data_IF_395373514622
#
_entry.id   IF_395373514622
#
_cell.length_a   1.000
_cell.length_b   1.000
_cell.length_c   1.000
_cell.angle_alpha   90.00
_cell.angle_beta   90.00
_cell.angle_gamma   90.00
#
_symmetry.space_group_name_H-M   'P 1'
#
loop_
_entity.id
_entity.type
_entity.pdbx_description
1 polymer ?
#
# COMPACT_ATOMS: atom_id res chain seq x y z
N UNK A 1 -0.51 -22.96 24.32
CA UNK A 1 -1.90 -22.39 24.50
C UNK A 1 -1.58 -20.68 25.57
N UNK A 2 -1.45 -19.47 24.69
CA UNK A 2 -1.59 -18.24 25.57
C UNK A 2 -3.33 -18.20 26.14
N UNK A 3 -2.91 -18.18 27.65
CA UNK A 3 -4.18 -17.91 28.13
C UNK A 3 -4.62 -16.27 28.25
N UNK A 4 -3.50 -15.40 29.12
CA UNK A 4 -3.58 -13.66 28.42
C UNK A 4 -2.52 -13.00 28.45
N UNK A 5 -2.37 -12.07 27.96
CA UNK A 5 -0.94 -11.10 28.17
C UNK A 5 -1.73 -9.85 29.15
N UNK A 6 -0.85 -9.64 29.83
CA UNK A 6 -0.80 -8.30 30.58
C UNK A 6 0.86 -7.26 29.74
N UNK A 7 -0.31 -5.79 29.79
CA UNK A 7 0.81 -5.03 29.08
C UNK A 7 0.61 -3.96 30.22
N UNK A 8 1.62 -3.10 29.88
CA UNK A 8 1.15 -2.12 30.38
C UNK A 8 0.20 -0.47 29.81
N UNK A 9 -0.52 -0.09 30.73
CA UNK A 9 -1.34 0.96 30.14
C UNK A 9 -0.84 1.54 29.58
N UNK A 10 -1.20 2.19 28.03
CA UNK A 10 -1.02 3.55 27.09
C UNK A 10 -1.76 4.37 28.05
N UNK A 11 -1.77 5.99 28.79
CA UNK A 11 -2.81 6.61 28.82
C UNK A 11 -2.55 7.71 27.21
N UNK A 12 -4.23 7.41 26.42
CA UNK A 12 -4.58 8.18 25.64
C UNK A 12 -5.86 8.87 25.25
N UNK A 13 -5.80 9.37 24.47
CA UNK A 13 -7.57 10.10 24.18
C UNK A 13 -8.41 9.70 22.99
N UNK A 14 -8.17 8.25 23.30
CA UNK A 14 -9.19 7.16 22.29
C UNK A 14 -7.82 6.83 20.78
N UNK A 15 -8.76 5.93 19.73
CA UNK A 15 -7.98 5.80 18.27
C UNK A 15 -7.83 7.01 17.95
N UNK A 16 -6.73 6.42 16.57
CA UNK A 16 -6.57 7.25 15.47
C UNK A 16 -7.69 7.51 14.63
N UNK A 17 -8.69 6.51 14.59
CA UNK A 17 -9.84 6.83 13.98
C UNK A 17 -10.62 7.51 14.30
N UNK A 18 -10.92 7.52 15.43
CA UNK A 18 -11.76 8.80 16.12
C UNK A 18 -11.02 10.26 16.03
N UNK A 19 -10.11 10.19 16.13
CA UNK A 19 -9.03 11.45 16.03
C UNK A 19 -9.21 11.79 14.62
N UNK A 20 -9.05 10.84 13.36
CA UNK A 20 -8.53 11.24 11.93
C UNK A 20 -10.49 11.64 11.45
N UNK A 21 -11.21 10.63 11.70
CA UNK A 21 -12.63 11.51 11.42
C UNK A 21 -12.95 12.96 11.61
N UNK A 22 -12.55 13.04 12.87
CA UNK A 22 -12.79 14.40 13.82
C UNK A 22 -12.33 15.47 13.37
N UNK A 23 -10.90 15.24 12.93
CA UNK A 23 -10.39 16.09 11.78
C UNK A 23 -10.72 15.97 10.39
N UNK A 24 -11.43 15.27 9.81
CA UNK A 24 -12.08 15.12 8.03
C UNK A 24 -13.34 16.08 8.21
N UNK A 25 -13.79 15.48 9.30
CA UNK A 25 -15.45 16.21 9.86
C UNK A 25 -14.89 17.64 9.88
N UNK A 26 -14.09 18.56 10.36
CA UNK A 26 -13.88 19.62 10.70
C UNK A 26 -13.30 20.19 9.42
N UNK A 27 -12.17 19.76 8.29
CA UNK A 27 -11.76 19.82 7.18
C UNK A 27 -13.18 20.28 5.78
N UNK A 28 -14.21 19.06 5.95
CA UNK A 28 -15.44 19.18 5.91
C UNK A 28 -16.07 20.57 5.83
N UNK A 29 -16.12 20.80 7.04
CA UNK A 29 -16.78 21.67 7.70
C UNK A 29 -16.30 23.67 7.58
N UNK A 30 -15.02 23.72 6.91
CA UNK A 30 -14.21 24.57 6.65
C UNK A 30 -14.82 25.46 5.34
N UNK A 31 -14.67 26.46 4.96
CA UNK A 31 -14.45 26.92 3.74
C UNK A 31 -13.75 26.46 2.94
N UNK A 32 -13.79 27.34 1.11
CA UNK A 32 -12.14 26.69 0.66
C UNK A 32 -11.27 27.29 0.57
N UNK A 33 -11.63 28.45 0.94
CA UNK A 33 -10.89 30.13 1.16
C UNK A 33 -9.60 29.85 2.53
N UNK A 34 -10.25 29.19 3.77
CA UNK A 34 -9.70 28.35 4.85
C UNK A 34 -9.17 27.00 4.36
N UNK A 35 -9.51 26.43 3.38
CA UNK A 35 -8.86 25.21 3.20
C UNK A 35 -7.59 24.44 2.60
N UNK A 36 -6.35 25.65 2.89
CA UNK A 36 -5.25 25.28 2.80
C UNK A 36 -4.55 23.93 3.51
N UNK A 37 -5.31 23.13 4.38
CA UNK A 37 -5.49 22.63 5.12
C UNK A 37 -5.67 23.51 6.28
N UNK A 38 -6.76 24.07 7.26
CA UNK A 38 -6.59 24.43 8.39
C UNK A 38 -5.59 23.57 9.57
N UNK A 39 -4.65 23.17 9.63
CA UNK A 39 -3.66 23.97 9.81
C UNK A 39 -2.01 23.42 9.58
N UNK A 40 -2.34 22.30 8.73
CA UNK A 40 -1.49 21.16 8.57
C UNK A 40 -1.35 20.95 9.67
N UNK A 41 -2.09 20.37 10.93
CA UNK A 41 -2.06 20.32 11.86
C UNK A 41 -2.15 18.34 11.73
N UNK A 42 -3.55 18.27 11.40
CA UNK A 42 -3.68 16.89 11.05
C UNK A 42 -2.62 16.58 9.88
N UNK A 43 -2.06 16.92 8.62
CA UNK A 43 -0.54 16.43 7.82
C UNK A 43 1.09 16.28 8.60
N UNK A 44 0.65 17.22 9.60
CA UNK A 44 1.98 16.18 10.89
C UNK A 44 1.75 15.56 11.42
N UNK A 45 0.44 14.98 11.58
CA UNK A 45 0.05 13.61 12.82
C UNK A 45 0.43 12.44 11.44
N UNK A 46 -0.54 12.64 10.01
CA UNK A 46 -0.29 11.70 8.98
C UNK A 46 0.96 11.13 8.75
N UNK A 47 2.07 12.66 8.77
CA UNK A 47 3.50 12.34 8.62
C UNK A 47 4.17 11.98 9.76
N UNK A 48 3.92 11.47 11.13
CA UNK A 48 3.97 11.36 12.38
C UNK A 48 3.78 9.65 12.46
N UNK A 49 2.69 9.37 12.25
CA UNK A 49 1.55 7.93 11.56
C UNK A 49 2.87 7.23 10.83
N UNK A 50 3.03 8.24 9.57
CA UNK A 50 4.07 7.12 8.54
C UNK A 50 5.68 7.21 9.49
N UNK A 51 6.07 7.59 9.98
CA UNK A 51 7.49 7.71 10.74
C UNK A 51 6.90 6.60 11.64
N UNK A 52 6.15 6.72 12.41
CA UNK A 52 5.76 5.23 13.73
C UNK A 52 5.59 4.26 13.13
N UNK A 53 4.50 4.04 11.79
CA UNK A 53 4.74 2.46 11.02
C UNK A 53 5.88 2.39 10.20
N UNK A 54 6.65 2.96 10.07
CA UNK A 54 7.95 2.66 9.28
C UNK A 54 9.37 2.34 10.33
N UNK A 55 8.99 3.12 11.64
CA UNK A 55 10.12 2.52 12.94
C UNK A 55 9.72 1.10 13.26
N UNK A 56 8.39 0.80 13.52
CA UNK A 56 7.56 -0.34 14.19
C UNK A 56 8.39 -1.42 12.50
N UNK A 57 8.52 -1.37 11.25
CA UNK A 57 8.66 -2.60 10.61
C UNK A 57 10.47 -2.27 10.68
N UNK A 58 11.65 -1.44 10.50
CA UNK A 58 12.32 -1.47 10.79
C UNK A 58 12.64 -1.82 12.41
N UNK A 59 12.30 -1.76 13.57
CA UNK A 59 12.31 -2.94 14.70
C UNK A 59 11.92 -3.88 14.50
N UNK A 60 10.89 -4.65 13.94
CA UNK A 60 10.42 -5.77 14.00
C UNK A 60 11.44 -6.74 12.60
N UNK A 61 12.17 -6.01 11.85
CA UNK A 61 12.83 -6.24 10.64
C UNK A 61 14.36 -6.61 11.37
N UNK A 62 15.08 -6.25 12.69
CA UNK A 62 16.21 -6.09 12.89
C UNK A 62 15.98 -6.91 13.80
N UNK A 63 15.03 -7.78 14.31
CA UNK A 63 15.33 -9.39 15.17
C UNK A 63 15.58 -10.07 14.09
N UNK A 64 16.94 -10.64 14.44
CA UNK A 64 17.35 -11.66 13.49
C UNK A 64 18.15 -12.89 14.41
N UNK A 65 17.30 -12.90 15.64
CA UNK A 65 18.27 -14.19 16.11
C UNK A 65 17.12 -15.16 16.49
N UNK A 66 15.75 -14.66 16.70
CA UNK A 66 14.59 -15.53 16.27
C UNK A 66 14.09 -15.47 15.05
N UNK A 67 14.23 -17.03 14.66
CA UNK A 67 13.26 -17.43 13.03
C UNK A 67 12.06 -16.67 12.95
N UNK A 68 11.26 -16.70 14.08
CA UNK A 68 9.76 -16.04 13.90
C UNK A 68 9.86 -14.55 13.20
N UNK A 69 11.24 -13.91 13.15
CA UNK A 69 10.74 -12.84 13.21
C UNK A 69 11.99 -12.04 11.69
N UNK A 70 13.04 -13.13 11.81
CA UNK A 70 14.27 -12.60 11.29
C UNK A 70 13.39 -12.36 9.35
N UNK A 71 14.35 -11.56 9.30
CA UNK A 71 13.43 -11.13 7.57
C UNK A 71 14.17 -12.46 6.73
N UNK A 72 13.33 -12.43 5.81
CA UNK A 72 13.10 -13.07 4.57
C UNK A 72 13.03 -12.77 3.59
N UNK A 73 14.05 -13.57 1.98
CA UNK A 73 14.06 -12.83 0.45
C UNK A 73 12.11 -13.24 0.04
N UNK A 74 11.72 -12.68 -0.74
CA UNK A 74 10.80 -12.98 -1.06
C UNK A 74 10.94 -14.21 -2.23
N UNK A 75 10.79 -15.68 -1.93
CA UNK A 75 10.90 -16.73 -3.67
C UNK A 75 9.67 -16.28 -4.21
N UNK A 76 10.08 -17.30 -5.15
CA UNK A 76 9.45 -17.33 -6.48
C UNK A 76 7.84 -18.08 -5.82
N UNK A 77 7.99 -19.06 -5.00
CA UNK A 77 7.04 -19.59 -4.01
C UNK A 77 6.10 -18.56 -3.58
N UNK A 78 6.45 -17.86 -2.54
CA UNK A 78 5.99 -16.91 -1.73
C UNK A 78 5.17 -15.99 -2.95
N UNK A 79 5.65 -15.57 -3.74
CA UNK A 79 5.55 -14.72 -4.98
C UNK A 79 3.96 -14.85 -5.47
N UNK A 80 4.23 -16.47 -6.03
CA UNK A 80 3.32 -17.88 -6.49
C UNK A 80 1.98 -17.25 -5.48
N UNK A 81 2.03 -17.74 -4.35
CA UNK A 81 1.26 -17.53 -3.46
C UNK A 81 0.28 -16.15 -3.21
N UNK A 82 1.33 -15.13 -2.66
CA UNK A 82 0.78 -14.21 -2.71
C UNK A 82 -0.12 -13.51 -4.16
N UNK A 83 0.17 -13.83 -5.64
CA UNK A 83 -0.72 -13.49 -6.31
C UNK A 83 -1.70 -14.75 -6.90
N UNK A 84 -1.80 -16.11 -6.05
CA UNK A 84 -2.91 -16.84 -5.86
C UNK A 84 -3.92 -16.04 -5.09
N UNK A 85 -3.66 -15.96 -4.06
CA UNK A 85 -4.57 -15.09 -2.84
C UNK A 85 -5.35 -13.83 -3.18
N UNK A 86 -4.21 -13.18 -4.21
CA UNK A 86 -5.13 -11.49 -4.63
C UNK A 86 -6.15 -11.88 -5.92
N UNK A 87 -5.77 -13.24 -6.49
CA UNK A 87 -6.60 -13.17 -7.53
C UNK A 87 -7.79 -13.98 -6.81
N UNK A 88 -7.80 -15.11 -6.04
CA UNK A 88 -8.82 -16.00 -5.15
C UNK A 88 -9.99 -14.48 -4.91
N UNK A 89 -8.98 -13.44 -3.88
CA UNK A 89 -10.01 -12.61 -3.19
C UNK A 89 -11.03 -11.54 -4.45
N UNK A 90 -10.42 -11.07 -5.42
CA UNK A 90 -10.69 -10.43 -6.69
C UNK A 90 -11.44 -11.20 -6.98
N UNK A 91 -11.65 -12.52 -7.56
CA UNK A 91 -12.69 -13.39 -7.64
C UNK A 91 -13.80 -13.37 -7.14
N UNK A 92 -13.67 -13.61 -6.07
CA UNK A 92 -14.76 -13.23 -4.65
C UNK A 92 -15.81 -12.15 -4.39
N UNK A 93 -15.02 -11.17 -4.48
CA UNK A 93 -15.67 -9.70 -4.64
C UNK A 93 -16.16 -9.40 -6.19
N UNK A 94 -15.55 -9.89 -6.95
CA UNK A 94 -16.23 -9.34 -8.47
C UNK A 94 -17.23 -10.61 -8.38
N UNK A 95 -17.52 -11.70 -8.26
CA UNK A 95 -17.92 -12.74 -8.01
C UNK A 95 -19.72 -11.91 -7.13
N UNK A 96 -19.36 -11.64 -6.30
CA UNK A 96 -20.47 -10.92 -5.03
C UNK A 96 -20.87 -10.17 -5.82
N UNK A 97 -20.05 -8.88 -6.41
CA UNK A 97 -20.43 -7.67 -7.36
C UNK A 97 -21.55 -8.06 -8.47
N UNK A 98 -21.53 -9.05 -8.92
CA UNK A 98 -22.21 -9.56 -9.97
C UNK A 98 -23.87 -9.99 -9.43
N UNK A 99 -23.25 -10.95 -8.53
CA UNK A 99 -25.02 -11.33 -7.57
C UNK A 99 -25.55 -10.68 -6.86
N UNK A 100 -24.70 -9.27 -6.83
CA UNK A 100 -25.64 -8.21 -5.65
C UNK A 100 -26.62 -7.44 -6.10
N UNK A 101 -27.42 -7.69 -5.46
CA UNK A 101 -28.68 -6.41 -5.31
C UNK A 101 -28.11 -5.16 -5.53
N UNK A 102 -27.71 -4.63 -6.30
CA UNK A 102 -27.14 -3.08 -6.28
C UNK A 102 -28.02 -1.76 -6.17
N UNK A 103 -28.40 -1.24 -5.85
CA UNK A 103 -28.87 0.24 -6.11
C UNK A 103 -28.65 0.78 -7.31
N UNK A 104 -29.73 1.24 -7.82
CA UNK A 104 -29.67 1.75 -9.34
C UNK A 104 -28.49 2.81 -9.85
N UNK A 105 -27.74 3.65 -8.58
CA UNK A 105 -26.63 4.66 -8.68
C UNK A 105 -25.57 3.75 -8.53
N UNK A 106 -25.64 2.49 -8.21
CA UNK A 106 -24.16 1.90 -8.45
C UNK A 106 -24.12 1.08 -9.48
N UNK A 107 -25.12 0.69 -10.42
CA UNK A 107 -24.86 0.20 -11.00
C UNK A 107 -24.05 0.22 -12.26
N UNK A 108 -23.63 1.27 -12.83
CA UNK A 108 -22.84 1.71 -14.11
C UNK A 108 -21.17 1.45 -13.13
N UNK A 109 -21.26 1.52 -12.00
CA UNK A 109 -19.66 2.09 -10.97
C UNK A 109 -19.05 0.36 -11.03
N UNK A 110 -20.73 -0.12 -11.00
CA UNK A 110 -20.42 -1.61 -11.13
C UNK A 110 -20.07 -2.57 -12.34
N UNK A 111 -21.15 -2.38 -13.17
CA UNK A 111 -20.61 -2.36 -14.49
C UNK A 111 -19.22 -2.43 -15.46
N UNK A 112 -18.71 -1.31 -15.03
CA UNK A 112 -17.52 -0.78 -15.08
C UNK A 112 -16.73 -1.04 -14.81
N UNK A 113 -16.50 -1.87 -13.29
CA UNK A 113 -15.64 -2.57 -12.93
C UNK A 113 -15.99 -4.03 -13.09
N UNK A 114 -16.58 -4.23 -13.57
CA UNK A 114 -16.48 -6.18 -14.04
C UNK A 114 -16.29 -5.77 -15.54
N UNK A 115 -16.52 -4.96 -16.28
CA UNK A 115 -16.00 -4.47 -17.78
C UNK A 115 -13.83 -4.64 -17.51
N UNK A 116 -13.61 -4.33 -16.27
CA UNK A 116 -12.14 -4.07 -15.94
C UNK A 116 -11.74 -5.27 -15.61
N UNK A 117 -12.41 -6.65 -15.37
CA UNK A 117 -11.92 -7.63 -14.38
C UNK A 117 -10.42 -7.85 -15.00
N UNK A 118 -10.04 -8.16 -16.48
CA UNK A 118 -9.07 -8.37 -17.08
C UNK A 118 -8.02 -7.55 -16.74
N UNK A 119 -8.13 -6.01 -16.20
CA UNK A 119 -7.26 -5.21 -15.76
C UNK A 119 -7.14 -5.70 -14.70
N UNK A 120 -8.26 -5.90 -13.67
CA UNK A 120 -7.54 -6.34 -12.13
C UNK A 120 -6.70 -7.58 -12.21
N UNK A 121 -7.26 -8.16 -12.69
CA UNK A 121 -6.15 -9.72 -12.88
C UNK A 121 -4.31 -9.09 -12.94
N UNK A 122 -4.47 -8.02 -14.10
CA UNK A 122 -3.09 -8.14 -14.46
C UNK A 122 -2.25 -7.11 -13.83
N UNK A 123 -2.67 -6.58 -12.71
CA UNK A 123 -2.50 -5.89 -11.66
C UNK A 123 -1.26 -6.64 -11.00
N UNK A 124 -1.92 -8.41 -10.74
CA UNK A 124 -1.54 -9.02 -10.22
C UNK A 124 -0.28 -9.76 -10.89
N UNK A 125 -0.60 -10.27 -12.05
CA UNK A 125 0.44 -10.69 -12.16
C UNK A 125 1.79 -9.99 -12.62
N UNK A 126 1.69 -8.66 -13.00
CA UNK A 126 2.57 -7.77 -13.11
C UNK A 126 3.75 -7.10 -11.45
N UNK A 127 3.25 -8.33 -10.86
CA UNK A 127 4.08 -7.62 -9.81
C UNK A 127 5.65 -7.92 -9.57
N UNK A 128 6.21 -7.70 -9.07
CA UNK A 128 7.63 -8.12 -9.51
C UNK A 128 7.82 -9.21 -9.16
N UNK A 129 9.01 -9.77 -10.06
CA UNK A 129 9.69 -11.31 -9.92
C UNK A 129 10.69 -11.32 -8.93
N UNK A 130 10.77 -12.44 -8.41
CA UNK A 130 11.82 -12.85 -7.30
C UNK A 130 12.73 -12.37 -7.65
N UNK A 131 14.10 -12.13 -6.58
CA UNK A 131 15.55 -11.78 -6.47
C UNK A 131 15.96 -10.29 -6.55
N UNK A 132 14.75 -9.55 -6.49
CA UNK A 132 14.83 -8.08 -6.61
C UNK A 132 15.08 -7.37 -5.47
N UNK A 133 15.82 -8.43 -4.06
CA UNK A 133 15.70 -7.49 -2.85
C UNK A 133 14.57 -6.97 -1.97
N UNK A 134 13.88 -7.44 -2.30
CA UNK A 134 12.14 -7.36 -1.75
C UNK A 134 12.39 -8.72 -0.49
N UNK A 135 11.98 -7.72 1.07
CA UNK A 135 12.25 -8.60 1.83
C UNK A 135 10.54 -9.19 2.60
N UNK A 136 10.60 -9.82 3.44
CA UNK A 136 9.23 -10.00 4.05
C UNK A 136 9.94 -10.23 5.42
N UNK A 137 9.10 -9.52 6.22
CA UNK A 137 8.97 -9.56 7.32
C UNK A 137 8.03 -9.91 8.40
N UNK A 138 7.89 -9.85 9.74
CA UNK A 138 6.87 -9.50 10.80
C UNK A 138 5.96 -8.64 10.47
N UNK A 139 4.80 -8.03 10.23
CA UNK A 139 4.19 -7.20 10.25
C UNK A 139 2.67 -7.31 10.95
N UNK A 140 2.28 -5.94 11.14
CA UNK A 140 0.78 -5.63 12.07
C UNK A 140 -0.36 -7.10 11.32
N UNK A 141 0.23 -6.88 10.27
CA UNK A 141 -0.98 -7.86 8.98
C UNK A 141 -2.50 -7.64 8.83
N UNK A 142 -2.67 -6.61 9.92
CA UNK A 142 -4.06 -5.64 9.79
C UNK A 142 -4.46 -4.36 10.19
N UNK A 143 -3.24 -3.65 9.82
CA UNK A 143 -3.07 -2.52 10.64
C UNK A 143 -3.94 -1.27 9.53
N UNK A 144 -4.82 -0.40 10.71
CA UNK A 144 -5.53 0.60 10.17
C UNK A 144 -5.65 1.58 11.32
N UNK A 145 -6.23 2.65 11.28
CA UNK A 145 -6.22 3.71 12.19
C UNK A 145 -7.10 3.36 13.54
N UNK A 146 -8.04 2.23 13.55
CA UNK A 146 -8.63 2.04 14.57
C UNK A 146 -7.35 1.29 15.50
N UNK A 147 -6.33 0.41 14.96
CA UNK A 147 -5.23 -0.24 15.84
C UNK A 147 -4.36 0.56 16.22
N UNK A 148 -4.92 2.21 16.21
CA UNK A 148 -3.55 2.93 16.49
C UNK A 148 -3.80 3.38 17.55
N UNK A 149 -3.73 3.78 18.81
CA UNK A 149 -4.07 4.80 19.74
C UNK A 149 -3.08 6.09 19.87
N UNK A 150 -3.95 7.06 19.80
CA UNK A 150 -3.41 8.71 20.09
C UNK A 150 -3.61 9.07 21.04
N UNK A 151 -1.95 9.46 21.88
CA UNK A 151 -2.08 10.02 23.25
C UNK A 151 -2.12 11.50 23.30
N UNK A 152 -2.07 12.14 21.99
CA UNK A 152 -1.92 14.03 21.90
C UNK A 152 -1.29 14.32 21.39
N UNK A 153 -0.06 13.62 21.28
CA UNK A 153 1.54 13.90 20.68
C UNK A 153 2.03 12.87 20.06
N UNK A 154 1.45 11.92 20.55
CA UNK A 154 2.39 10.54 18.99
C UNK A 154 1.31 9.45 19.44
N UNK A 155 1.55 8.20 18.52
CA UNK A 155 0.82 7.11 18.29
C UNK A 155 1.34 5.72 18.91
N UNK A 156 0.65 4.65 19.28
CA UNK A 156 0.94 3.52 19.93
C UNK A 156 0.06 2.88 19.02
N UNK A 157 0.85 1.59 18.02
CA UNK A 157 -0.02 0.65 17.56
C UNK A 157 -0.39 -0.89 18.29
N UNK A 158 -1.16 -1.29 18.41
CA UNK A 158 -1.81 -2.16 19.02
C UNK A 158 -2.50 -3.05 18.57
N UNK A 159 -3.05 -4.50 18.91
CA UNK A 159 -3.20 -5.39 18.37
C UNK A 159 -2.44 -6.13 17.65
N UNK A 160 -1.45 -7.02 17.52
CA UNK A 160 -0.54 -7.58 16.65
C UNK A 160 -1.58 -8.80 16.53
N UNK A 161 -2.71 -9.16 16.55
CA UNK A 161 -3.52 -10.49 16.04
C UNK A 161 -3.37 -10.94 14.79
N UNK A 162 -3.16 -9.88 14.16
CA UNK A 162 -3.44 -9.65 12.77
C UNK A 162 -5.00 -9.88 12.32
N UNK A 163 -4.80 -10.12 11.46
CA UNK A 163 -6.76 -10.10 10.59
C UNK A 163 -7.43 -11.49 11.22
N UNK A 164 -8.43 -11.38 11.82
CA UNK A 164 -9.19 -12.81 12.82
C UNK A 164 -9.82 -13.45 11.86
N UNK A 165 -10.20 -12.76 10.62
CA UNK A 165 -10.86 -14.31 10.12
C UNK A 165 -9.66 -15.26 9.56
N UNK A 166 -8.23 -14.95 9.68
CA UNK A 166 -7.35 -15.82 8.70
C UNK A 166 -6.50 -16.83 10.15
N UNK A 167 -6.66 -18.25 9.61
CA UNK A 167 -5.61 -19.21 10.03
C UNK A 167 -4.51 -18.67 11.10
N UNK A 168 -4.55 -19.27 12.07
CA UNK A 168 -2.99 -18.94 12.86
C UNK A 168 -1.74 -18.48 12.07
N UNK A 169 -1.49 -19.79 11.29
CA UNK A 169 -0.13 -19.81 10.58
C UNK A 169 0.09 -18.67 9.24
N UNK A 170 -1.09 -18.05 9.17
CA UNK A 170 -1.27 -17.16 8.28
C UNK A 170 -0.79 -15.97 8.73
N UNK A 171 -1.76 -15.61 9.97
CA UNK A 171 -1.18 -14.50 10.97
C UNK A 171 -0.17 -13.90 11.25
N UNK A 172 0.83 -15.38 11.36
CA UNK A 172 2.20 -15.27 12.05
C UNK A 172 3.02 -15.21 10.59
N UNK A 173 2.18 -15.19 9.37
CA UNK A 173 3.33 -15.30 8.25
C UNK A 173 4.45 -14.20 7.84
N UNK A 174 5.39 -13.77 7.81
CA UNK A 174 6.31 -12.88 7.30
C UNK A 174 5.65 -12.27 5.65
N UNK A 175 5.34 -10.86 6.12
CA UNK A 175 5.09 -10.54 4.57
C UNK A 175 5.52 -9.37 4.24
N UNK A 176 5.39 -9.03 2.93
CA UNK A 176 5.59 -7.54 2.81
C UNK A 176 5.08 -6.12 4.06
N UNK A 177 5.87 -5.34 4.12
CA UNK A 177 5.52 -4.16 5.27
C UNK A 177 4.70 -3.31 4.13
N UNK A 178 4.50 -3.32 2.75
CA UNK A 178 3.94 -2.46 2.04
C UNK A 178 2.00 -2.74 2.30
N UNK A 179 1.87 -4.05 2.80
CA UNK A 179 0.56 -4.65 3.04
C UNK A 179 -0.11 -3.66 4.26
N UNK A 180 0.65 -3.10 5.21
CA UNK A 180 0.36 -2.41 6.56
C UNK A 180 0.18 -0.93 5.82
N UNK A 181 0.97 -0.67 4.77
CA UNK A 181 0.63 0.28 4.82
C UNK A 181 -0.17 0.52 3.35
N UNK A 182 -0.69 -0.31 3.05
CA UNK A 182 -1.71 -0.21 1.88
C UNK A 182 -2.91 -0.07 3.29
N UNK A 183 -2.89 -0.86 3.97
CA UNK A 183 -4.20 -0.25 5.27
C UNK A 183 -4.26 1.07 5.67
N UNK A 184 -3.26 1.39 6.36
CA UNK A 184 -3.00 2.72 6.38
C UNK A 184 -3.83 3.12 5.50
N UNK A 185 -2.96 3.96 4.15
CA UNK A 185 -3.97 4.28 3.30
C UNK A 185 -5.10 3.94 2.98
N UNK A 186 -5.40 2.87 2.73
CA UNK A 186 -7.46 2.34 2.45
C UNK A 186 -8.01 3.03 3.81
N UNK A 187 -7.49 3.04 5.05
CA UNK A 187 -8.05 3.35 6.36
C UNK A 187 -8.18 5.51 6.30
N UNK A 188 -7.20 6.01 5.77
CA UNK A 188 -7.56 7.61 5.75
C UNK A 188 -8.47 7.73 4.52
N UNK A 189 -8.59 6.91 3.50
CA UNK A 189 -9.80 7.15 2.49
C UNK A 189 -11.36 6.82 2.96
N UNK A 190 -11.07 6.11 3.73
CA UNK A 190 -12.61 5.43 4.52
C UNK A 190 -12.47 6.35 5.10
N UNK A 191 -11.95 7.05 6.25
CA UNK A 191 -12.24 7.84 7.33
C UNK A 191 -12.77 9.29 6.85
N UNK A 192 -12.32 9.75 5.23
CA UNK A 192 -12.93 10.74 4.43
C UNK A 192 -14.35 10.47 4.32
N UNK A 193 -14.37 8.85 3.34
CA UNK A 193 -15.70 8.90 3.20
C UNK A 193 -16.53 8.83 4.27
N UNK A 194 -16.19 8.18 5.67
CA UNK A 194 -17.20 8.51 6.77
C UNK A 194 -17.66 9.37 7.48
N UNK A 195 -16.58 10.73 7.19
CA UNK A 195 -17.10 12.04 7.43
C UNK A 195 -18.05 12.86 6.70
N UNK A 196 -17.42 12.23 5.27
CA UNK A 196 -19.05 12.51 4.49
C UNK A 196 -20.44 11.90 4.81
N UNK A 197 -20.82 11.14 5.37
CA UNK A 197 -21.89 9.70 5.30
C UNK A 197 -23.17 10.52 5.83
N UNK A 198 -22.05 11.24 6.67
CA UNK A 198 -23.42 11.77 8.19
C UNK A 198 -23.67 13.31 7.75
N UNK A 199 -23.50 13.61 6.71
CA UNK A 199 -23.80 14.87 6.08
C UNK A 199 -25.03 14.79 5.02
N UNK A 200 -25.84 15.94 5.62
CA UNK A 200 -27.13 16.27 4.21
C UNK A 200 -26.46 17.41 3.48
N UNK A 201 -26.61 16.87 1.84
CA UNK A 201 -26.26 18.34 1.17
C UNK A 201 -26.95 17.88 0.04
N UNK A 202 -27.55 19.31 -0.67
CA UNK A 202 -27.85 19.28 -2.10
C UNK A 202 -26.89 18.77 -2.93
N UNK A 203 -27.45 18.23 -4.23
CA UNK A 203 -26.85 17.72 -5.17
C UNK A 203 -25.70 18.26 -5.23
N UNK A 204 -25.64 19.29 -6.28
CA UNK A 204 -24.45 19.98 -6.56
C UNK A 204 -23.68 20.42 -5.35
N UNK A 205 -23.81 20.38 -3.98
CA UNK A 205 -23.03 20.72 -2.65
C UNK A 205 -22.67 19.45 -2.22
N UNK A 206 -22.94 18.16 -2.57
CA UNK A 206 -22.47 16.66 -2.26
C UNK A 206 -21.17 16.53 -2.85
N UNK A 207 -21.42 16.82 -4.69
CA UNK A 207 -20.27 16.73 -5.81
C UNK A 207 -18.98 17.46 -4.88
N UNK A 208 -19.30 18.37 -4.35
CA UNK A 208 -17.85 19.44 -4.19
C UNK A 208 -17.73 19.05 -2.70
N UNK A 209 -18.61 18.38 -1.79
CA UNK A 209 -18.22 17.70 -0.45
C UNK A 209 -17.45 16.39 -0.71
N UNK A 210 -17.65 15.83 -1.50
CA UNK A 210 -17.39 14.48 -2.30
C UNK A 210 -15.23 14.89 -2.74
N UNK A 211 -15.88 15.49 -3.61
CA UNK A 211 -13.83 16.10 -3.93
C UNK A 211 -13.05 16.58 -3.14
N UNK A 212 -13.89 17.60 -2.05
CA UNK A 212 -12.99 17.56 -0.95
C UNK A 212 -12.70 16.58 0.06
N UNK A 213 -13.33 15.57 0.08
CA UNK A 213 -13.49 14.49 1.66
C UNK A 213 -12.18 13.61 0.54
N UNK A 214 -12.23 13.44 -0.85
CA UNK A 214 -11.16 13.05 -1.28
C UNK A 214 -10.04 13.15 -1.44
N UNK A 215 -10.05 15.11 -1.73
CA UNK A 215 -8.20 15.48 -1.65
C UNK A 215 -7.97 15.38 0.13
N UNK A 216 -8.81 15.69 1.15
CA UNK A 216 -8.62 15.39 2.30
C UNK A 216 -7.72 13.79 2.81
N UNK A 217 -8.04 13.10 1.99
CA UNK A 217 -7.69 11.63 2.13
C UNK A 217 -6.88 11.37 1.60
N UNK A 218 -6.47 11.99 0.00
CA UNK A 218 -5.33 12.02 -0.65
C UNK A 218 -3.91 12.41 -0.16
N UNK A 219 -4.43 13.72 0.51
CA UNK A 219 -3.42 14.83 0.88
C UNK A 219 -2.90 14.13 2.59
N UNK A 220 -3.64 13.07 3.47
CA UNK A 220 -3.14 12.50 4.50
C UNK A 220 -2.30 11.18 4.34
N UNK A 221 -2.50 10.45 3.31
CA UNK A 221 -2.13 9.22 2.78
C UNK A 221 -0.69 9.82 1.94
N UNK A 222 -0.88 10.78 1.09
CA UNK A 222 0.57 11.53 0.54
C UNK A 222 1.52 11.66 1.49
N UNK A 223 1.17 12.63 3.09
CA UNK A 223 2.36 12.81 3.98
C UNK A 223 2.60 11.82 4.87
N UNK A 224 1.58 10.63 4.79
CA UNK A 224 2.01 9.52 5.26
C UNK A 224 2.84 8.32 4.70
N UNK A 225 3.00 8.45 3.19
CA UNK A 225 3.84 7.27 2.56
C UNK A 225 5.01 8.23 2.53
N UNK A 226 5.13 9.38 2.31
CA UNK A 226 6.32 10.15 1.50
C UNK A 226 7.38 10.06 3.60
N UNK A 227 6.70 10.54 4.10
CA UNK A 227 7.27 9.99 5.69
C UNK A 227 7.95 8.50 5.56
N UNK A 228 7.04 7.84 5.78
CA UNK A 228 7.52 6.47 5.67
C UNK A 228 8.04 6.02 4.61
N UNK A 229 8.30 6.05 3.36
CA UNK A 229 9.10 6.13 2.71
C UNK A 229 10.56 6.63 2.69
N UNK A 230 10.67 8.03 3.51
CA UNK A 230 12.13 8.87 3.87
C UNK A 230 12.69 8.18 4.85
N UNK A 231 11.90 7.64 5.60
CA UNK A 231 12.30 6.76 7.14
C UNK A 231 12.96 5.17 6.65
N UNK A 232 12.47 4.73 5.81
CA UNK A 232 12.67 3.44 4.56
C UNK A 232 13.71 3.67 3.69
N UNK A 233 14.35 5.05 3.77
CA UNK A 233 15.04 5.04 2.41
C UNK A 233 16.33 4.30 2.55
N UNK A 234 16.71 3.81 1.65
CA UNK A 234 18.17 2.59 1.46
C UNK A 234 17.97 1.72 2.12
N UNK A 235 16.70 1.28 2.61
CA UNK A 235 16.42 -0.63 3.36
C UNK A 235 15.39 -0.98 2.12
N UNK A 236 15.95 -2.40 2.43
CA UNK A 236 15.13 -3.49 1.06
C UNK A 236 13.88 -3.52 1.68
N UNK A 237 13.53 -2.75 2.45
CA UNK A 237 11.73 -3.02 3.22
C UNK A 237 11.16 -1.49 2.23
N UNK A 238 11.57 -0.60 1.32
CA UNK A 238 11.04 -0.12 0.79
C UNK A 238 12.18 -0.02 -0.83
N UNK A 239 11.88 -0.92 -1.96
CA UNK A 239 12.61 -0.72 -2.81
C UNK A 239 12.31 -0.08 -3.87
N UNK A 240 13.07 0.32 -4.74
CA UNK A 240 12.78 1.28 -5.92
C UNK A 240 11.40 1.00 -6.70
N UNK A 241 11.21 -0.54 -6.96
CA UNK A 241 9.61 -1.07 -7.35
C UNK A 241 8.77 -0.29 -6.13
N UNK A 242 8.96 -0.67 -4.58
CA UNK A 242 7.76 -0.81 -3.95
C UNK A 242 6.37 -0.05 -4.54
N UNK A 243 6.60 0.78 -5.25
CA UNK A 243 5.16 1.58 -5.98
C UNK A 243 4.35 0.48 -6.13
N UNK A 244 4.73 -0.64 -7.54
CA UNK A 244 3.99 -1.28 -8.14
C UNK A 244 3.11 -2.49 -6.87
N UNK A 245 4.09 -2.85 -6.30
CA UNK A 245 3.46 -3.66 -5.18
C UNK A 245 2.55 -3.37 -4.41
N UNK A 246 2.82 -1.67 -4.05
CA UNK A 246 1.73 -0.87 -2.96
C UNK A 246 0.89 -1.15 -3.92
N UNK A 247 0.44 -0.58 -5.09
CA UNK A 247 -0.71 -0.46 -6.09
C UNK A 247 -1.41 -1.55 -6.31
N UNK A 248 -0.87 -2.95 -5.86
CA UNK A 248 -0.94 -4.51 -5.84
C UNK A 248 -1.99 -4.28 -4.18
N UNK A 249 -1.13 -4.46 -3.24
CA UNK A 249 -1.68 -4.69 -1.75
C UNK A 249 -2.91 -3.52 -1.94
N UNK A 250 -2.55 -2.09 -2.44
CA UNK A 250 -4.17 -1.49 -2.04
C UNK A 250 -5.03 -2.02 -3.12
N UNK A 251 -5.26 -2.45 -4.34
CA UNK A 251 -5.99 -2.96 -5.31
C UNK A 251 -6.93 -4.27 -4.52
N UNK A 252 -5.64 -5.31 -3.90
CA UNK A 252 -6.27 -6.12 -2.76
C UNK A 252 -6.77 -6.15 -1.78
N UNK A 253 -6.47 -4.96 -0.77
CA UNK A 253 -7.29 -4.56 0.23
C UNK A 253 -8.65 -3.81 -0.13
N UNK A 254 -8.59 -2.82 -1.27
CA UNK A 254 -10.16 -2.40 -1.74
C UNK A 254 -11.08 -3.40 -2.38
N UNK A 255 -10.55 -4.60 -2.94
CA UNK A 255 -11.49 -5.73 -3.40
C UNK A 255 -11.67 -6.85 -2.25
N UNK A 256 -11.02 -6.64 -1.46
CA UNK A 256 -11.40 -7.22 0.60
C UNK A 256 -12.32 -6.60 0.73
N UNK A 257 -12.22 -5.14 1.30
CA UNK A 257 -13.57 -4.57 1.66
C UNK A 257 -14.49 -4.43 0.62
N UNK A 258 -14.57 -4.57 -0.71
CA UNK A 258 -15.65 -4.35 -1.60
C UNK A 258 -16.49 -5.75 -0.97
N UNK A 259 -15.53 -6.58 -1.08
CA UNK A 259 -16.39 -8.43 -0.52
C UNK A 259 -17.19 -8.16 0.68
N UNK A 260 -16.17 -7.39 1.86
CA UNK A 260 -17.19 -7.41 3.23
C UNK A 260 -18.15 -6.45 3.13
N UNK A 261 -18.37 -4.97 2.47
CA UNK A 261 -19.19 -4.25 2.55
C UNK A 261 -20.48 -4.98 1.90
N UNK A 262 -20.43 -6.07 0.58
CA UNK A 262 -21.39 -6.67 -0.23
C UNK A 262 -22.55 -7.56 0.92
N UNK A 263 -21.71 -8.00 1.71
CA UNK A 263 -21.79 -9.27 2.59
C UNK A 263 -22.69 -8.74 3.87
N UNK A 264 -22.15 -7.65 4.48
CA UNK A 264 -21.95 -7.07 5.85
C UNK A 264 -22.84 -5.91 5.87
N UNK A 265 -22.45 -4.64 5.08
CA UNK A 265 -23.10 -3.07 4.76
C UNK A 265 -23.52 -2.83 3.47
N UNK A 266 -24.73 -3.18 2.59
CA UNK A 266 -24.95 -2.77 1.19
C UNK A 266 -24.78 -0.97 1.04
N UNK A 267 -24.84 -0.43 2.27
CA UNK A 267 -25.19 1.16 2.64
C UNK A 267 -23.58 1.56 1.92
N UNK A 268 -22.43 0.82 2.22
CA UNK A 268 -21.19 1.14 2.11
C UNK A 268 -20.42 1.01 0.78
N UNK A 269 -21.09 0.10 -0.08
CA UNK A 269 -20.26 -0.53 -0.84
C UNK A 269 -19.98 0.34 -1.90
N UNK A 270 -20.54 1.79 -2.01
CA UNK A 270 -20.15 2.74 -2.75
C UNK A 270 -18.58 3.40 -2.45
N UNK A 271 -18.14 3.11 -1.44
CA UNK A 271 -17.24 3.69 -0.95
C UNK A 271 -15.59 2.23 -1.73
N UNK A 272 -15.77 1.09 -1.26
CA UNK A 272 -14.37 0.73 -2.00
C UNK A 272 -14.99 0.14 -3.41
N UNK A 273 -16.21 0.75 -3.89
CA UNK A 273 -16.39 0.60 -5.66
C UNK A 273 -15.46 1.36 -6.34
N UNK A 274 -15.66 2.42 -6.00
CA UNK A 274 -15.11 4.50 -6.29
C UNK A 274 -13.59 3.75 -6.02
N UNK A 275 -13.22 3.27 -4.87
CA UNK A 275 -11.99 2.86 -4.37
C UNK A 275 -10.96 2.17 -5.68
N UNK A 276 -11.61 0.79 -5.88
CA UNK A 276 -11.05 0.03 -6.55
C UNK A 276 -10.91 0.81 -7.90
N UNK A 277 -12.47 1.57 -8.58
CA UNK A 277 -11.90 1.95 -9.85
C UNK A 277 -11.27 2.93 -9.91
N UNK A 278 -11.09 4.29 -9.08
CA UNK A 278 -9.99 5.30 -8.91
C UNK A 278 -8.21 4.31 -9.07
N UNK A 279 -7.97 3.30 -8.01
CA UNK A 279 -6.87 2.63 -8.32
C UNK A 279 -6.48 1.89 -9.73
N UNK A 280 -7.74 1.43 -10.18
CA UNK A 280 -7.37 1.04 -11.82
C UNK A 280 -7.22 1.87 -12.96
N UNK A 281 -7.84 3.67 -12.26
CA UNK A 281 -7.83 4.73 -13.32
C UNK A 281 -6.22 5.16 -13.48
N UNK A 282 -5.69 4.45 -12.29
CA UNK A 282 -4.12 5.70 -12.02
C UNK A 282 -4.33 6.92 -11.49
N UNK A 283 -5.44 6.51 -10.46
CA UNK A 283 -5.84 7.78 -9.64
C UNK A 283 -5.63 7.60 -8.21
N UNK A 284 -4.92 6.40 -8.09
CA UNK A 284 -3.91 6.80 -6.28
C UNK A 284 -3.64 7.84 -5.97
N UNK A 285 -4.22 8.89 -5.55
CA UNK A 285 -4.08 10.44 -5.20
C UNK A 285 -2.80 10.16 -4.45
N UNK A 286 -2.51 9.22 -3.89
CA UNK A 286 -1.05 8.87 -2.87
C UNK A 286 0.48 8.61 -3.75
N UNK A 287 -0.10 7.98 -4.85
CA UNK A 287 1.11 7.43 -5.65
C UNK A 287 1.71 8.32 -6.54
N UNK A 288 3.17 8.60 -6.85
CA UNK A 288 3.65 9.22 -7.74
C UNK A 288 3.37 8.78 -9.11
N UNK A 289 3.09 10.29 -10.09
CA UNK A 289 2.45 9.31 -11.48
C UNK A 289 3.32 8.61 -12.30
N UNK A 290 2.55 7.35 -12.84
CA UNK A 290 3.15 5.99 -13.55
C UNK A 290 4.38 6.84 -14.57
N UNK A 291 5.57 6.43 -14.58
CA UNK A 291 6.35 7.11 -15.83
C UNK A 291 5.27 5.97 -17.22
N UNK A 292 5.21 6.65 -18.28
CA UNK A 292 4.82 5.72 -19.39
C UNK A 292 5.74 4.15 -19.66
N UNK A 293 5.58 3.24 -19.86
CA UNK A 293 6.34 2.28 -20.33
C UNK A 293 7.23 2.81 -21.64
N UNK A 294 8.24 2.70 -21.62
CA UNK A 294 8.71 2.72 -22.82
C UNK A 294 8.31 1.72 -23.47
N UNK A 295 7.41 1.29 -24.29
CA UNK A 295 7.43 0.42 -25.71
C UNK A 295 8.69 1.06 -26.36
N UNK A 296 9.49 0.50 -26.39
CA UNK A 296 10.92 0.38 -27.10
C UNK A 296 11.02 -1.47 -27.24
N UNK A 297 10.83 -1.52 -28.38
CA UNK A 297 11.17 -2.84 -29.01
C UNK A 297 12.96 -2.61 -29.25
N UNK A 298 13.67 -3.73 -28.31
CA UNK A 298 15.18 -3.51 -28.53
C UNK A 298 15.43 -3.78 -30.22
N UNK A 299 15.87 -2.88 -31.02
CA UNK A 299 16.79 -2.79 -32.54
C UNK A 299 17.75 -3.30 -32.23
N UNK A 300 17.74 -4.90 -32.39
CA UNK A 300 19.15 -5.61 -32.54
C UNK A 300 19.22 -4.94 -34.22
N UNK A 301 20.25 -4.29 -33.96
CA UNK A 301 21.35 -4.27 -35.48
C UNK A 301 22.56 -4.53 -35.18
N UNK A 302 22.60 -5.60 -35.88
CA UNK A 302 23.66 -6.88 -36.62
C UNK A 302 24.07 -5.59 -37.58
N UNK A 303 25.48 -5.41 -37.77
CA UNK A 303 26.18 -4.98 -38.71
C UNK A 303 27.58 -4.59 -37.77
N UNK A 304 28.18 -5.31 -38.58
CA UNK A 304 29.93 -4.94 -38.56
C UNK A 304 31.21 -5.57 -38.07
N UNK A 305 31.45 -7.17 -37.94
CA UNK A 305 32.86 -7.94 -38.02
C UNK A 305 33.38 -7.10 -39.27
N UNK A 306 34.83 -6.63 -38.67
CA UNK A 306 35.60 -6.10 -39.54
C UNK A 306 37.27 -7.28 -39.10
N UNK A 307 37.77 -7.80 -39.99
CA UNK A 307 39.04 -8.66 -39.96
C UNK A 307 40.33 -7.93 -39.58
N UNK A 308 40.71 -8.82 -38.89
CA UNK A 308 42.44 -8.04 -38.17
C UNK A 308 43.41 -8.48 -39.49
N UNK A 309 43.87 -7.06 -39.81
CA UNK A 309 45.03 -7.29 -40.32
C UNK A 309 46.46 -7.68 -39.31
N UNK A 310 46.51 -8.51 -40.11
CA UNK A 310 48.86 -8.86 -39.49
C UNK A 310 49.21 -7.69 -39.73
N UNK A 311 50.25 -7.01 -38.84
CA UNK A 311 51.74 -6.51 -38.88
C UNK A 311 52.51 -6.77 -38.25
N UNK A 312 54.08 -6.59 -38.73
CA UNK A 312 55.21 -7.27 -38.29
C UNK A 312 55.68 -6.69 -36.78
N UNK A 313 56.57 -7.39 -36.24
CA UNK A 313 58.43 -7.35 -35.60
C UNK A 313 58.18 -6.36 -34.76
N UNK A 314 59.01 -6.83 -33.59
CA UNK A 314 59.58 -6.90 -33.02
C UNK A 314 60.44 -6.84 -31.71
N UNK A 315 61.46 -7.90 -31.28
CA UNK A 315 62.36 -7.83 -30.17
C UNK A 315 62.40 -6.75 -29.27
N UNK A 316 62.44 -7.78 -28.23
CA UNK A 316 63.68 -7.01 -27.11
C UNK A 316 63.55 -8.05 -25.60
N UNK A 317 64.28 -9.10 -25.35
CA UNK A 317 64.79 -9.66 -24.32
C UNK A 317 64.53 -9.08 -23.07
N UNK A 318 64.55 -10.20 -22.05
CA UNK A 318 65.52 -9.91 -20.33
C UNK A 318 66.21 -10.85 -20.47
N UNK A 319 67.41 -10.52 -20.00
CA UNK A 319 69.21 -11.20 -19.52
C UNK A 319 68.45 -11.86 -17.98
N UNK A 320 68.99 -13.34 -18.12
CA UNK A 320 68.82 -13.22 -16.54
C UNK A 320 70.65 -13.14 -16.04
N UNK A 321 71.01 -12.96 -15.10
CA UNK A 321 72.06 -13.43 -13.94
C UNK A 321 72.21 -12.84 -12.77
N UNK A 322 72.20 -13.16 -11.88
CA UNK A 322 72.65 -14.30 -11.06
C UNK A 322 73.95 -13.74 -10.06
N UNK A 323 73.36 -14.03 -8.91
CA UNK A 323 74.35 -14.68 -7.76
C UNK A 323 74.79 -12.85 -6.81
N UNK A 324 74.46 -12.75 -6.03
CA UNK A 324 75.09 -13.66 -3.99
C UNK A 324 74.04 -12.92 -3.34
#
# INVERSE_FOLDING_TARGET
MTLAVLQGFVPNRGDAWTYSLAEARRFLDGSPEEDSLHNGSYLKSARLLGRRVAELHLALSRITNDPAFRPEPFTLQSLRRLRGSMRDRARTALGLLREGNLPTELRADAEGLLAREGEVRSRFEELPGAGKGLLRIRVHGDLHLGQILYTGDDFYIIDFEGEPARPLAERRAKESPLRDAAGMLRSFEYAAQAALRDRTAPARERAALESRARAWGAAAGKEFLDEYRSVLAGTPLFPQRAARLLDAFLLDKALYELAYELNNRPTWVSAPLRGVLDILAGGCASCPPRSPARSGKPKLTHAGVRPLQRSTAARSKPRATGTR
#
